data_IF_524287713383
#
_entry.id   IF_524287713383
#
_cell.length_a   1.000
_cell.length_b   1.000
_cell.length_c   1.000
_cell.angle_alpha   90.00
_cell.angle_beta   90.00
_cell.angle_gamma   90.00
#
_symmetry.space_group_name_H-M   'P 1'
#
loop_
_entity.id
_entity.type
_entity.pdbx_description
1 polymer ?
#
# COMPACT_ATOMS: atom_id res chain seq x y z
N UNK A 1 7.22 -15.83 30.13
CA UNK A 1 5.69 -15.28 29.84
C UNK A 1 4.93 -14.50 30.91
N UNK A 2 4.04 -13.50 30.71
CA UNK A 2 4.05 -12.62 31.78
C UNK A 2 3.35 -13.42 32.75
N UNK A 3 3.10 -12.51 33.78
CA UNK A 3 2.96 -13.35 34.99
C UNK A 3 1.22 -13.11 35.44
N UNK A 4 0.92 -11.41 35.46
CA UNK A 4 0.07 -10.99 35.68
C UNK A 4 -1.17 -11.45 34.75
N UNK A 5 -2.45 -11.77 34.83
CA UNK A 5 -3.49 -11.79 34.01
C UNK A 5 -3.56 -11.17 33.06
N UNK A 6 -3.61 -9.53 32.93
CA UNK A 6 -3.89 -8.15 32.03
C UNK A 6 -2.77 -8.80 31.06
N UNK A 7 -1.58 -8.96 31.43
CA UNK A 7 -0.90 -9.06 30.65
C UNK A 7 -0.15 -10.35 29.73
N UNK A 8 -1.11 -11.22 30.31
CA UNK A 8 -1.12 -12.56 29.37
C UNK A 8 -1.94 -12.17 28.29
N UNK A 9 -3.40 -11.04 28.43
CA UNK A 9 -4.14 -11.23 27.86
C UNK A 9 -3.62 -9.81 25.87
N UNK A 10 -2.84 -8.83 27.28
CA UNK A 10 -2.70 -8.12 26.21
C UNK A 10 -1.08 -8.50 25.28
N UNK A 11 -0.67 -9.51 25.78
CA UNK A 11 0.33 -10.31 24.82
C UNK A 11 -0.37 -10.91 23.95
N UNK A 12 -1.60 -11.96 24.37
CA UNK A 12 -2.24 -12.43 23.30
C UNK A 12 -2.80 -11.30 22.00
N UNK A 13 -3.12 -10.38 22.36
CA UNK A 13 -3.83 -9.29 21.87
C UNK A 13 -2.67 -9.02 20.82
N UNK A 14 -1.72 -8.45 21.40
CA UNK A 14 -0.58 -8.18 20.51
C UNK A 14 -0.52 -9.42 19.21
N UNK A 15 -0.23 -10.40 19.49
CA UNK A 15 0.15 -11.18 18.55
C UNK A 15 -0.83 -11.49 17.54
N UNK A 16 -2.11 -11.36 17.91
CA UNK A 16 -3.21 -11.66 17.04
C UNK A 16 -3.41 -10.36 15.94
N UNK A 17 -3.09 -9.03 16.77
CA UNK A 17 -2.81 -8.22 15.95
C UNK A 17 -1.86 -7.53 14.97
N UNK A 18 -0.63 -8.24 15.10
CA UNK A 18 0.69 -8.38 14.69
C UNK A 18 0.06 -8.96 13.12
N UNK A 19 -0.08 -10.24 13.63
CA UNK A 19 -0.30 -11.09 12.50
C UNK A 19 -1.24 -10.53 11.24
N UNK A 20 -2.13 -10.27 12.07
CA UNK A 20 -3.35 -9.21 11.22
C UNK A 20 -2.33 -8.37 10.33
N UNK A 21 -1.95 -6.75 10.64
CA UNK A 21 -1.10 -6.05 10.31
C UNK A 21 -0.18 -6.58 9.43
N UNK A 22 0.27 -7.38 9.47
CA UNK A 22 1.51 -8.37 8.77
C UNK A 22 0.97 -8.76 7.47
N UNK A 23 -0.22 -9.23 7.20
CA UNK A 23 -1.10 -9.37 5.95
C UNK A 23 -1.16 -8.31 5.15
N UNK A 24 -1.71 -6.91 5.55
CA UNK A 24 -1.49 -6.11 5.24
C UNK A 24 -0.56 -5.61 4.58
N UNK A 25 0.36 -5.56 5.64
CA UNK A 25 1.81 -5.00 5.07
C UNK A 25 2.46 -5.83 4.13
N UNK A 26 1.82 -6.76 4.05
CA UNK A 26 2.65 -7.75 2.88
C UNK A 26 2.15 -7.52 1.72
N UNK A 27 0.56 -7.10 1.64
CA UNK A 27 -0.24 -6.84 0.56
C UNK A 27 0.39 -5.35 -0.16
N UNK A 28 0.70 -4.58 0.94
CA UNK A 28 1.05 -3.26 0.45
C UNK A 28 2.85 -3.34 0.02
N UNK A 29 3.47 -4.29 0.64
CA UNK A 29 4.89 -4.69 0.01
C UNK A 29 5.41 -4.83 -1.37
N UNK A 30 4.11 -6.10 -1.86
CA UNK A 30 3.89 -6.25 -3.35
C UNK A 30 3.32 -5.83 -4.01
N UNK A 31 2.29 -5.03 -3.96
CA UNK A 31 1.97 -3.37 -4.48
C UNK A 31 3.37 -2.49 -5.11
N UNK A 32 3.46 -2.69 -3.93
CA UNK A 32 4.78 -1.34 -4.14
C UNK A 32 6.21 -1.70 -5.11
N UNK A 33 6.61 -3.34 -5.06
CA UNK A 33 7.48 -3.45 -5.93
C UNK A 33 7.22 -3.55 -6.86
N UNK A 34 5.86 -4.00 -7.34
CA UNK A 34 5.45 -4.28 -9.02
C UNK A 34 5.21 -2.47 -9.52
N UNK A 35 5.14 -2.06 -8.62
CA UNK A 35 4.94 -0.68 -9.10
C UNK A 35 6.27 0.22 -9.00
N UNK A 36 7.05 -0.12 -8.55
CA UNK A 36 8.62 0.16 -8.55
C UNK A 36 9.50 -0.43 -9.96
N UNK A 37 9.51 -1.61 -9.74
CA UNK A 37 9.62 -2.26 -10.80
C UNK A 37 9.29 -1.85 -12.37
N UNK A 38 7.96 -1.33 -12.50
CA UNK A 38 7.35 -0.66 -13.40
C UNK A 38 7.71 0.38 -13.66
N UNK A 39 8.39 1.37 -12.98
CA UNK A 39 8.96 2.54 -12.86
C UNK A 39 10.24 2.65 -13.25
N UNK A 40 11.36 1.52 -12.70
CA UNK A 40 12.76 1.20 -13.13
C UNK A 40 12.44 0.45 -14.63
N UNK A 41 11.33 -0.09 -15.15
CA UNK A 41 11.18 -0.24 -16.20
C UNK A 41 11.24 0.60 -17.51
N UNK A 42 11.04 2.08 -17.17
CA UNK A 42 10.43 3.32 -17.93
C UNK A 42 9.10 2.56 -18.75
N UNK A 43 8.07 1.48 -18.20
CA UNK A 43 6.89 1.75 -18.67
C UNK A 43 5.77 1.98 -18.04
N UNK A 44 5.47 3.36 -18.64
CA UNK A 44 4.44 4.07 -18.52
C UNK A 44 3.46 3.54 -18.07
N UNK A 45 2.53 2.94 -19.13
CA UNK A 45 1.88 2.22 -18.69
C UNK A 45 0.84 1.01 -17.92
N UNK A 46 2.48 0.46 -17.73
CA UNK A 46 1.98 -0.70 -16.49
C UNK A 46 2.59 0.37 -14.97
N UNK A 47 3.29 1.23 -14.72
CA UNK A 47 3.31 2.00 -13.85
C UNK A 47 1.74 2.71 -13.25
N UNK A 48 1.01 3.26 -14.42
CA UNK A 48 -0.16 3.25 -14.18
C UNK A 48 -1.34 2.75 -13.46
N UNK A 49 -1.36 1.54 -14.49
CA UNK A 49 -1.97 0.15 -14.03
C UNK A 49 -1.85 -0.22 -12.52
N UNK A 50 -0.36 -0.15 -12.44
CA UNK A 50 -0.09 -0.57 -10.86
C UNK A 50 -0.64 0.45 -9.63
N UNK A 51 -0.38 1.65 -10.35
CA UNK A 51 -1.07 2.68 -9.13
C UNK A 51 -2.24 3.10 -8.83
N UNK A 52 -3.25 2.98 -10.17
CA UNK A 52 -4.55 3.44 -10.11
C UNK A 52 -5.33 1.96 -9.78
N UNK A 53 -6.76 2.12 -9.72
CA UNK A 53 -7.82 0.59 -9.76
C UNK A 53 -8.20 0.75 -11.00
N UNK A 54 -7.98 -0.66 -11.58
CA UNK A 54 -8.68 -1.08 -12.87
C UNK A 54 -9.94 -1.51 -12.59
N UNK A 55 -10.68 -0.74 -13.45
CA UNK A 55 -12.78 -1.40 -13.02
C UNK A 55 -12.63 -2.00 -14.87
N UNK A 56 -13.48 -2.57 -14.65
CA UNK A 56 -14.13 -3.62 -15.89
C UNK A 56 -15.85 -3.42 -15.99
N UNK A 57 -16.01 -3.11 -16.24
CA UNK A 57 -18.07 -2.73 -16.54
C UNK A 57 -18.54 -2.06 -15.33
N UNK A 58 -17.73 -1.26 -14.56
CA UNK A 58 -18.32 -0.52 -13.34
C UNK A 58 -17.54 -1.34 -11.73
N UNK A 59 -17.29 -2.46 -12.20
CA UNK A 59 -16.58 -3.40 -11.09
C UNK A 59 -15.41 -3.22 -10.66
N UNK A 60 -14.27 -2.93 -9.50
CA UNK A 60 -12.92 -2.91 -9.82
C UNK A 60 -12.39 -4.49 -9.75
N UNK A 61 -11.74 -4.64 -10.76
CA UNK A 61 -11.11 -5.62 -10.95
C UNK A 61 -9.69 -5.97 -10.18
N UNK A 62 -8.98 -4.82 -10.16
CA UNK A 62 -8.19 -4.64 -9.38
C UNK A 62 -7.86 -3.42 -8.54
N UNK A 63 -7.16 -3.72 -7.39
CA UNK A 63 -6.39 -2.85 -6.38
C UNK A 63 -5.10 -2.35 -7.01
N UNK A 64 -4.95 -1.31 -7.47
CA UNK A 64 -4.09 -0.12 -7.10
C UNK A 64 -3.32 -0.15 -5.59
N UNK A 65 -1.78 0.54 -6.05
CA UNK A 65 -1.18 0.38 -4.82
C UNK A 65 -1.96 1.76 -3.83
N UNK A 66 -2.92 2.82 -4.91
CA UNK A 66 -3.45 4.11 -4.09
C UNK A 66 -4.36 2.98 -2.71
N UNK A 67 -5.20 2.54 -3.64
CA UNK A 67 -6.49 1.80 -2.87
C UNK A 67 -5.81 0.97 -1.59
N UNK A 68 -4.59 0.18 -1.56
CA UNK A 68 -3.89 -0.56 -0.73
C UNK A 68 -3.19 0.34 0.19
N UNK A 69 -2.92 1.48 0.02
CA UNK A 69 -2.14 2.71 1.72
C UNK A 69 -3.48 2.87 2.13
N UNK A 70 -4.88 3.64 0.65
CA UNK A 70 -6.56 4.20 1.66
C UNK A 70 -6.76 2.94 2.64
N UNK A 71 -6.31 1.69 1.91
CA UNK A 71 -6.89 0.20 2.84
C UNK A 71 -6.02 0.54 4.49
N UNK A 72 -4.58 0.48 4.43
CA UNK A 72 -4.16 0.33 5.48
C UNK A 72 -4.43 2.00 6.72
N UNK A 73 -5.11 2.97 5.72
CA UNK A 73 -5.37 3.79 6.56
C UNK A 73 -6.64 3.77 7.46
N UNK A 74 -7.61 2.87 6.69
CA UNK A 74 -9.20 2.35 7.08
C UNK A 74 -8.94 1.75 8.19
N UNK A 75 -7.93 1.26 8.26
CA UNK A 75 -7.73 -0.06 9.15
C UNK A 75 -6.78 0.28 10.45
N UNK A 76 -6.39 1.58 10.13
CA UNK A 76 -5.43 2.26 11.23
C UNK A 76 -3.91 1.49 11.68
N UNK A 77 -3.32 1.25 10.33
CA UNK A 77 -2.07 0.38 10.44
C UNK A 77 -1.50 1.75 9.99
N UNK A 78 -1.46 2.67 9.10
CA UNK A 78 -0.70 3.68 9.08
C UNK A 78 -1.55 5.06 9.79
N UNK A 79 -0.93 6.04 10.07
CA UNK A 79 -1.78 7.24 10.08
C UNK A 79 -2.20 7.77 9.13
N UNK A 80 -2.83 8.81 8.78
CA UNK A 80 -3.32 9.24 7.67
C UNK A 80 -2.51 10.44 6.82
N UNK A 81 -1.49 11.11 7.82
CA UNK A 81 -0.81 11.76 7.03
C UNK A 81 0.40 10.86 6.69
N UNK A 82 0.74 9.80 7.19
CA UNK A 82 1.65 8.75 6.39
C UNK A 82 1.23 8.11 4.92
N UNK A 83 0.09 7.84 4.99
CA UNK A 83 -0.56 7.48 3.99
C UNK A 83 -0.40 8.53 2.59
N UNK A 84 -0.88 9.81 3.41
CA UNK A 84 -0.85 11.21 2.71
C UNK A 84 0.54 11.57 1.73
N UNK A 85 1.34 11.08 2.53
CA UNK A 85 2.84 11.80 2.33
C UNK A 85 3.42 10.42 0.97
N UNK A 86 2.81 8.95 1.56
CA UNK A 86 3.17 7.85 0.88
C UNK A 86 2.76 8.45 -0.99
N UNK A 87 1.29 8.49 -0.47
CA UNK A 87 0.26 8.83 -1.85
C UNK A 87 1.06 9.93 -2.75
N UNK A 88 1.39 10.77 -2.14
CA UNK A 88 1.80 12.56 -2.98
C UNK A 88 3.11 11.49 -3.26
N UNK A 89 4.26 10.66 -2.26
CA UNK A 89 5.63 10.58 -2.59
C UNK A 89 5.38 9.58 -4.49
N UNK A 90 4.65 8.89 -4.49
CA UNK A 90 4.70 8.15 -5.98
C UNK A 90 3.68 8.43 -6.60
N UNK A 91 3.09 9.40 -6.82
CA UNK A 91 2.03 10.19 -7.80
C UNK A 91 3.43 10.96 -8.40
N UNK A 92 4.06 11.47 -7.14
CA UNK A 92 5.35 12.23 -7.93
C UNK A 92 6.46 11.93 -9.11
N UNK A 93 6.89 10.43 -8.22
CA UNK A 93 7.55 9.39 -8.99
C UNK A 93 6.71 9.35 -10.66
N UNK A 94 5.51 8.95 -10.31
CA UNK A 94 4.79 8.60 -12.05
C UNK A 94 4.60 10.40 -12.79
N UNK A 95 4.62 11.14 -12.30
CA UNK A 95 4.49 12.59 -12.75
C UNK A 95 5.74 12.64 -13.46
N UNK A 96 6.72 12.44 -12.73
CA UNK A 96 8.56 12.86 -12.85
C UNK A 96 8.64 11.24 -14.02
N UNK A 97 8.01 10.46 -13.96
CA UNK A 97 8.28 9.60 -15.19
C UNK A 97 8.04 10.17 -16.93
N UNK A 98 6.42 10.45 -16.57
CA UNK A 98 5.79 11.21 -17.28
C UNK A 98 6.48 12.08 -18.17
N UNK A 99 6.86 13.32 -17.44
CA UNK A 99 7.56 14.42 -17.54
C UNK A 99 9.43 13.92 -18.87
N UNK A 100 9.87 12.99 -18.47
CA UNK A 100 10.56 12.09 -18.90
C UNK A 100 10.70 12.04 -20.25
N UNK A 101 9.78 11.32 -20.66
CA UNK A 101 9.18 10.66 -21.71
C UNK A 101 8.97 11.56 -22.74
N UNK A 102 8.11 12.84 -22.12
CA UNK A 102 7.88 13.83 -23.37
C UNK A 102 8.38 14.85 -23.60
N UNK A 103 9.64 15.02 -23.02
CA UNK A 103 11.08 15.74 -22.97
C UNK A 103 12.23 15.03 -24.22
#
# INVERSE_FOLDING_TARGET
>A
MPIIKSAKKALKQSIKKHSRNEGFKALFREARISFEKAIKSNDLELAKQAFFNTKKDGKTTSSGLQSVIDKLVKKNIIHKNNGDRKKSKYAGMLKKLESSLKS
#
